data_IF_994386335266
#
_entry.id   IF_994386335266
#
_cell.length_a   1.000
_cell.length_b   1.000
_cell.length_c   1.000
_cell.angle_alpha   90.00
_cell.angle_beta   90.00
_cell.angle_gamma   90.00
#
_symmetry.space_group_name_H-M   'P 1'
#
loop_
_entity.id
_entity.type
_entity.pdbx_description
1 polymer ?
#
# COMPACT_ATOMS: atom_id res chain seq x y z
N UNK A 1 25.44 -9.85 -5.06
CA UNK A 1 24.96 -10.84 -3.68
C UNK A 1 23.78 -9.82 -3.65
N UNK A 2 22.47 -10.48 -3.29
CA UNK A 2 21.31 -10.05 -2.63
C UNK A 2 21.37 -9.28 -1.00
N UNK A 3 20.43 -8.98 -0.85
CA UNK A 3 20.69 -9.32 0.49
C UNK A 3 19.97 -9.80 1.55
N UNK A 4 20.66 -9.72 2.72
CA UNK A 4 20.37 -11.69 3.38
C UNK A 4 19.14 -11.13 4.57
N UNK A 5 19.45 -9.79 5.05
CA UNK A 5 18.54 -9.68 5.93
C UNK A 5 17.58 -8.28 6.10
N UNK A 6 16.46 -8.53 6.18
CA UNK A 6 15.65 -7.13 6.50
C UNK A 6 14.90 -6.44 7.77
N UNK A 7 15.39 -4.93 7.89
CA UNK A 7 14.99 -4.51 9.39
C UNK A 7 14.08 -3.25 9.02
N UNK A 8 13.83 -2.58 10.15
CA UNK A 8 13.12 -1.33 9.90
C UNK A 8 12.33 -1.15 8.94
N UNK A 9 10.96 -0.18 8.94
CA UNK A 9 10.15 0.02 8.42
C UNK A 9 10.56 1.87 7.90
N UNK A 10 10.64 2.46 6.53
CA UNK A 10 10.97 3.59 6.10
C UNK A 10 10.24 3.99 5.53
N UNK A 11 9.98 5.06 4.75
CA UNK A 11 9.55 5.86 3.51
C UNK A 11 8.68 5.47 3.00
N UNK A 12 7.42 5.42 3.66
CA UNK A 12 5.86 4.87 3.25
C UNK A 12 5.59 6.05 2.89
N UNK A 13 5.03 5.94 1.69
CA UNK A 13 4.52 6.64 0.77
C UNK A 13 2.43 6.27 0.26
N UNK A 14 1.91 6.96 -0.24
CA UNK A 14 0.47 6.63 -1.08
C UNK A 14 0.27 7.85 -1.69
N UNK A 15 -0.32 6.83 -3.08
CA UNK A 15 -0.44 7.46 -4.66
C UNK A 15 -1.78 7.28 -4.68
N UNK A 16 -2.86 8.25 -4.89
CA UNK A 16 -4.45 8.42 -5.36
C UNK A 16 -4.34 7.44 -6.39
N UNK A 17 -5.08 5.42 -6.57
CA UNK A 17 -5.06 5.16 -7.77
C UNK A 17 -6.64 5.74 -8.31
N UNK A 18 -6.05 6.17 -9.99
CA UNK A 18 -7.17 6.35 -10.65
C UNK A 18 -6.89 5.62 -11.92
N UNK A 19 -8.65 5.30 -12.58
CA UNK A 19 -8.82 4.74 -13.51
C UNK A 19 -9.12 5.83 -14.59
N UNK A 20 -8.34 5.59 -15.88
CA UNK A 20 -9.28 6.53 -16.67
C UNK A 20 -10.30 6.03 -17.47
N UNK A 21 -10.68 6.92 -18.64
CA UNK A 21 -12.19 6.37 -19.10
C UNK A 21 -11.88 5.24 -20.19
N UNK A 22 -10.55 4.60 -20.56
CA UNK A 22 -9.98 3.21 -21.25
C UNK A 22 -10.29 2.07 -19.93
N UNK A 23 -10.27 2.38 -19.06
CA UNK A 23 -10.07 1.51 -17.87
C UNK A 23 -8.63 1.21 -17.44
N UNK A 24 -7.97 2.02 -17.87
CA UNK A 24 -6.03 1.77 -17.50
C UNK A 24 -6.16 2.42 -16.11
N UNK A 25 -5.35 1.86 -14.93
CA UNK A 25 -5.04 2.03 -13.73
C UNK A 25 -3.80 3.13 -13.61
N UNK A 26 -3.85 4.52 -13.89
CA UNK A 26 -2.81 5.26 -13.13
C UNK A 26 -2.84 6.07 -11.84
N UNK A 27 -1.82 6.29 -11.41
CA UNK A 27 -1.31 6.63 -10.26
C UNK A 27 -0.86 7.90 -9.98
N UNK A 28 -1.35 9.11 -8.99
CA UNK A 28 -0.85 9.88 -8.80
C UNK A 28 0.93 10.00 -8.09
N UNK A 29 1.33 11.45 -8.36
CA UNK A 29 2.92 10.83 -7.65
C UNK A 29 2.62 10.19 -6.03
N UNK A 30 3.62 9.73 -5.70
CA UNK A 30 3.31 9.36 -4.53
C UNK A 30 3.75 10.58 -3.31
N UNK A 31 2.93 10.55 -2.23
CA UNK A 31 3.15 11.76 -1.06
C UNK A 31 3.40 11.00 0.24
N UNK A 32 4.59 11.57 1.08
CA UNK A 32 4.54 11.02 1.95
C UNK A 32 3.71 10.49 3.09
N UNK A 33 4.16 9.81 3.51
CA UNK A 33 3.73 9.16 4.97
C UNK A 33 4.40 9.42 5.75
N UNK A 34 5.19 10.27 7.20
CA UNK A 34 6.25 10.38 7.70
C UNK A 34 5.42 9.63 9.24
N UNK A 35 6.37 8.76 9.72
CA UNK A 35 6.31 8.62 11.30
C UNK A 35 5.20 6.93 11.30
N UNK A 36 5.65 6.32 10.14
CA UNK A 36 5.34 5.01 10.10
C UNK A 36 5.99 4.33 11.52
N UNK A 37 5.26 3.43 12.26
CA UNK A 37 5.85 2.75 12.97
C UNK A 37 6.28 1.24 12.73
N UNK A 38 4.84 0.76 12.27
CA UNK A 38 5.30 -0.44 12.24
C UNK A 38 3.88 -0.83 10.86
N UNK A 39 4.15 -2.51 10.14
CA UNK A 39 3.68 -2.66 9.04
C UNK A 39 3.02 -4.12 9.35
N UNK A 40 1.75 -5.02 9.43
CA UNK A 40 1.95 -6.18 9.21
C UNK A 40 0.68 -6.37 8.21
N UNK A 41 1.11 -7.84 7.30
CA UNK A 41 0.31 -7.60 6.27
C UNK A 41 0.00 -9.32 5.81
N UNK A 42 -1.24 -10.10 6.16
CA UNK A 42 -1.44 -11.10 6.16
C UNK A 42 -1.94 -11.39 4.33
N UNK A 43 -1.60 -12.39 4.12
CA UNK A 43 -1.89 -12.56 2.83
C UNK A 43 -2.87 -13.79 2.34
N UNK A 44 -4.19 -13.12 1.49
CA UNK A 44 -5.08 -13.56 1.78
C UNK A 44 -5.23 -14.15 0.40
N UNK A 45 -6.05 -15.55 0.60
CA UNK A 45 -6.19 -16.52 -0.83
C UNK A 45 -7.24 -17.20 -0.22
N UNK A 46 -7.71 -17.91 -1.15
CA UNK A 46 -9.11 -19.13 -0.96
C UNK A 46 -8.44 -20.58 -1.28
N UNK A 47 -8.71 -21.52 -0.92
CA UNK A 47 -8.06 -22.85 -1.42
C UNK A 47 -9.27 -23.54 -1.75
N UNK A 48 -10.25 -23.56 -3.01
CA UNK A 48 -11.10 -24.41 -3.21
C UNK A 48 -10.63 -25.55 -3.79
N UNK A 49 -10.89 -26.70 -3.44
CA UNK A 49 -10.69 -28.03 -3.44
C UNK A 49 -11.65 -28.54 -4.88
N UNK A 50 -11.75 -29.30 -5.50
CA UNK A 50 -12.74 -30.29 -6.60
C UNK A 50 -12.14 -31.80 -6.17
N UNK A 51 -13.24 -32.25 -5.94
CA UNK A 51 -13.30 -33.88 -5.74
C UNK A 51 -13.30 -34.51 -6.53
N UNK A 52 -13.14 -35.59 -7.03
CA UNK A 52 -13.33 -36.14 -7.87
C UNK A 52 -13.01 -38.01 -7.21
N UNK A 53 -13.58 -38.88 -7.60
CA UNK A 53 -13.37 -40.64 -7.28
C UNK A 53 -12.97 -40.37 -5.26
N UNK A 54 -13.79 -39.62 -4.76
CA UNK A 54 -13.63 -39.85 -3.28
C UNK A 54 -12.46 -39.21 -2.74
N UNK A 55 -11.93 -38.24 -3.62
CA UNK A 55 -10.52 -37.68 -3.00
C UNK A 55 -10.70 -36.09 -3.65
N UNK A 56 -9.55 -34.97 -3.01
CA UNK A 56 -9.49 -33.88 -3.38
C UNK A 56 -8.55 -33.95 -5.15
N UNK A 57 -9.18 -33.98 -6.06
CA UNK A 57 -8.65 -34.56 -7.58
C UNK A 57 -8.18 -32.81 -8.29
N UNK A 58 -8.33 -31.85 -7.58
CA UNK A 58 -7.67 -30.54 -8.56
C UNK A 58 -7.81 -29.33 -7.13
N UNK A 59 -7.01 -29.16 -6.78
CA UNK A 59 -7.03 -27.70 -6.23
C UNK A 59 -6.64 -26.38 -6.57
N UNK A 60 -7.82 -25.19 -6.56
CA UNK A 60 -7.48 -23.80 -7.39
C UNK A 60 -7.23 -23.40 -6.04
N UNK A 61 -6.28 -22.41 -6.43
CA UNK A 61 -5.81 -20.95 -5.20
C UNK A 61 -6.54 -19.87 -6.08
N UNK A 62 -7.10 -18.75 -5.49
CA UNK A 62 -7.01 -17.84 -5.46
C UNK A 62 -5.95 -16.40 -4.55
N UNK A 63 -5.21 -15.60 -5.31
CA UNK A 63 -4.55 -14.60 -4.52
C UNK A 63 -5.72 -13.89 -4.42
N UNK A 64 -5.87 -13.35 -3.24
CA UNK A 64 -6.90 -12.35 -3.04
C UNK A 64 -6.20 -10.70 -2.27
N UNK A 65 -4.68 -11.37 -2.45
CA UNK A 65 -4.52 -9.77 -1.96
C UNK A 65 -3.56 -9.78 -0.82
N UNK A 66 -3.76 -9.08 0.01
CA UNK A 66 -3.23 -9.11 1.81
C UNK A 66 -4.18 -8.39 2.15
N UNK A 67 -4.62 -8.07 3.67
CA UNK A 67 -5.17 -7.73 4.94
C UNK A 67 -3.90 -7.05 5.93
N UNK A 68 -4.49 -6.49 6.79
CA UNK A 68 -3.36 -6.20 7.97
C UNK A 68 -3.30 -4.38 7.83
N UNK A 69 -2.31 -3.89 8.94
CA UNK A 69 -2.26 -2.96 9.55
C UNK A 69 -0.95 -1.70 9.66
N UNK A 70 -1.12 -1.07 8.71
CA UNK A 70 -0.05 0.14 9.23
C UNK A 70 -0.15 1.31 10.13
N UNK A 71 0.69 1.08 11.61
CA UNK A 71 0.48 1.93 12.73
C UNK A 71 1.33 3.31 12.27
N UNK A 72 1.32 4.64 12.29
CA UNK A 72 1.40 5.64 12.40
C UNK A 72 1.65 6.88 13.01
N UNK A 73 2.61 6.99 13.76
CA UNK A 73 2.44 8.39 14.57
C UNK A 73 1.60 9.08 14.56
N UNK A 74 1.07 9.53 13.46
CA UNK A 74 -0.10 10.31 13.20
C UNK A 74 -0.07 10.73 11.47
N UNK A 75 -1.89 10.15 11.18
CA UNK A 75 -1.55 10.03 9.15
C UNK A 75 -2.18 11.81 9.44
N UNK A 76 -1.20 11.70 7.89
CA UNK A 76 -1.06 13.37 7.30
C UNK A 76 -2.61 13.99 7.19
N UNK A 77 -2.86 15.06 7.43
CA UNK A 77 -4.20 16.04 6.60
C UNK A 77 -4.37 15.32 5.28
N UNK A 78 -3.30 15.52 4.44
CA UNK A 78 -3.39 15.35 2.57
C UNK A 78 -3.99 13.55 2.62
N UNK A 79 -3.94 12.60 3.39
CA UNK A 79 -4.26 11.45 3.32
C UNK A 79 -5.76 11.55 3.88
N UNK A 80 -6.03 12.05 5.16
CA UNK A 80 -7.37 12.59 5.27
C UNK A 80 -8.38 12.83 4.15
N UNK A 81 -8.05 13.74 3.79
CA UNK A 81 -8.40 14.46 2.89
C UNK A 81 -8.23 14.05 1.53
N UNK A 82 -7.24 13.52 1.41
CA UNK A 82 -7.68 12.91 -0.25
C UNK A 82 -7.80 11.56 -0.77
N UNK A 83 -7.74 10.66 0.40
CA UNK A 83 -7.89 9.62 0.91
C UNK A 83 -9.11 8.83 1.26
N UNK A 84 -9.24 9.44 2.58
CA UNK A 84 -10.13 9.29 3.57
C UNK A 84 -11.42 10.02 3.48
N UNK A 85 -11.26 10.81 1.87
CA UNK A 85 -12.29 11.44 1.80
C UNK A 85 -13.15 12.83 3.01
N UNK A 86 -11.85 12.94 4.48
CA UNK A 86 -12.67 13.79 5.12
C UNK A 86 -12.84 15.35 4.29
N UNK A 87 -13.78 16.46 4.90
CA UNK A 87 -13.69 17.57 4.01
C UNK A 87 -13.01 18.81 5.07
N UNK A 88 -12.57 19.50 4.93
CA UNK A 88 -12.03 20.52 4.92
C UNK A 88 -13.21 21.51 5.30
N UNK A 89 -13.74 21.86 6.76
CA UNK A 89 -14.62 22.79 6.87
C UNK A 89 -14.18 24.42 6.27
N UNK A 90 -14.82 25.30 6.42
CA UNK A 90 -14.70 26.99 6.31
C UNK A 90 -13.43 27.30 7.67
N UNK A 91 -13.43 26.47 8.45
CA UNK A 91 -12.48 26.78 9.83
C UNK A 91 -11.06 26.01 9.56
N UNK A 92 -11.15 25.00 8.99
CA UNK A 92 -9.83 24.44 8.41
C UNK A 92 -9.82 23.01 10.12
N UNK A 93 -11.27 22.78 10.27
CA UNK A 93 -11.94 21.61 10.96
C UNK A 93 -11.73 20.19 10.01
N UNK A 94 -11.11 18.57 9.74
CA UNK A 94 -11.53 17.81 9.15
C UNK A 94 -12.75 16.95 10.03
N UNK A 95 -13.80 17.16 8.85
CA UNK A 95 -15.27 16.31 8.91
C UNK A 95 -15.09 15.52 8.39
N UNK A 96 -15.16 14.06 9.32
CA UNK A 96 -16.08 13.18 8.62
C UNK A 96 -17.33 12.91 8.55
N UNK A 97 -18.34 12.48 7.08
CA UNK A 97 -19.37 12.71 6.86
C UNK A 97 -19.87 11.11 6.38
N UNK A 98 -21.05 10.68 6.82
CA UNK A 98 -21.52 9.38 6.98
C UNK A 98 -21.85 8.73 5.67
N UNK A 99 -22.35 10.26 4.83
CA UNK A 99 -22.54 9.61 3.22
C UNK A 99 -21.24 9.58 2.73
N UNK A 100 -19.80 9.55 3.19
CA UNK A 100 -19.04 8.83 1.97
C UNK A 100 -19.03 7.14 2.70
N UNK A 101 -19.02 6.39 1.68
CA UNK A 101 -19.19 5.24 1.86
C UNK A 101 -18.11 4.60 1.61
N UNK A 102 -17.54 5.06 0.41
CA UNK A 102 -16.48 4.16 -0.09
C UNK A 102 -15.68 5.75 0.01
N UNK A 103 -13.85 5.17 0.77
CA UNK A 103 -12.35 5.72 0.64
C UNK A 103 -11.65 5.51 -0.73
N UNK A 104 -10.78 6.82 -0.91
CA UNK A 104 -9.75 6.19 -2.94
C UNK A 104 -9.15 5.44 -2.42
N UNK A 105 -8.93 4.47 -3.54
CA UNK A 105 -7.89 3.23 -3.53
C UNK A 105 -6.87 4.01 -3.92
N UNK A 106 -5.35 3.89 -3.35
CA UNK A 106 -4.19 3.89 -3.51
C UNK A 106 -3.24 3.00 -4.15
N UNK A 107 -2.28 2.93 -4.38
CA UNK A 107 -1.36 2.28 -3.95
C UNK A 107 -0.19 2.50 -2.95
N UNK A 108 0.54 2.09 -2.24
CA UNK A 108 0.97 1.89 -0.77
C UNK A 108 2.28 1.77 -0.92
N UNK A 109 3.54 2.60 -0.85
CA UNK A 109 4.74 2.40 -1.42
C UNK A 109 5.45 2.21 0.06
N UNK A 110 6.42 1.01 0.41
CA UNK A 110 7.21 1.31 1.63
C UNK A 110 8.67 0.46 1.14
N UNK A 111 9.69 0.95 2.26
CA UNK A 111 10.49 -0.19 2.24
C UNK A 111 11.27 -0.55 3.79
N UNK A 112 11.64 -1.50 3.04
CA UNK A 112 12.87 -2.47 4.46
C UNK A 112 14.00 -1.88 4.26
N UNK A 113 14.95 -1.59 5.69
CA UNK A 113 16.19 -1.97 5.26
C UNK A 113 16.74 -2.79 5.01
N UNK A 114 17.76 -3.58 4.16
CA UNK A 114 18.39 -4.08 4.01
C UNK A 114 19.93 -3.74 4.32
N UNK A 115 20.67 -5.14 4.37
CA UNK A 115 22.18 -4.84 4.81
C UNK A 115 23.12 -4.78 3.58
N UNK A 116 22.40 -4.72 2.09
CA UNK A 116 22.77 -4.22 1.38
C UNK A 116 22.32 -2.60 0.11
N UNK A 117 21.10 -2.98 -0.01
CA UNK A 117 20.30 -2.31 -0.24
C UNK A 117 18.76 -2.19 0.73
N UNK A 118 17.87 -0.82 0.47
CA UNK A 118 16.99 -1.36 1.06
C UNK A 118 15.74 -2.31 -0.24
N UNK A 119 14.77 -2.93 0.56
CA UNK A 119 13.69 -3.59 -0.08
C UNK A 119 12.70 -2.72 -0.59
N UNK A 120 12.31 -2.33 -1.27
CA UNK A 120 11.68 -1.18 -1.74
C UNK A 120 9.83 -1.97 -1.91
N UNK A 121 8.97 -2.06 -1.74
CA UNK A 121 7.46 -2.32 -1.98
C UNK A 121 6.63 -1.49 -2.80
N UNK A 122 5.65 -2.05 -2.85
CA UNK A 122 4.64 -1.07 -3.63
C UNK A 122 3.30 -2.15 -3.61
N UNK A 123 2.11 -1.76 -3.17
CA UNK A 123 1.16 -2.74 -3.10
C UNK A 123 -0.01 -1.85 -3.99
N UNK A 124 -0.54 -2.11 -4.92
CA UNK A 124 -1.15 -1.43 -6.07
C UNK A 124 -2.53 -0.53 -5.79
N UNK A 125 -3.41 -1.73 -5.21
CA UNK A 125 -4.97 -1.25 -5.09
C UNK A 125 -5.52 -1.67 -3.74
N UNK A 126 -4.98 -0.37 -2.90
CA UNK A 126 -5.13 -0.38 -1.53
C UNK A 126 -6.30 0.31 -1.17
N UNK A 127 -6.94 0.15 0.06
CA UNK A 127 -8.32 0.71 0.42
C UNK A 127 -7.95 0.48 2.37
N UNK A 128 -8.23 1.75 2.30
CA UNK A 128 -8.21 2.07 3.82
C UNK A 128 -9.59 2.10 4.61
N UNK A 129 -9.63 1.46 5.99
CA UNK A 129 -11.11 1.68 6.38
C UNK A 129 -10.37 3.03 7.52
N UNK A 130 -11.46 3.75 8.45
CA UNK A 130 -11.43 4.92 9.43
C UNK A 130 -10.76 4.49 9.94
N UNK A 131 -9.20 5.23 10.44
CA UNK A 131 -8.75 4.87 11.69
C UNK A 131 -9.48 4.86 12.69
N UNK A 132 -9.26 4.08 13.87
CA UNK A 132 -9.38 4.30 15.21
C UNK A 132 -9.49 5.48 15.84
N UNK A 133 -9.87 6.10 16.34
CA UNK A 133 -9.75 7.32 17.90
C UNK A 133 -9.10 6.69 19.26
N UNK A 134 -7.89 6.45 19.45
CA UNK A 134 -7.33 5.86 20.44
C UNK A 134 -6.32 7.08 21.09
N UNK A 135 -6.07 7.25 22.35
CA UNK A 135 -4.90 8.15 23.18
C UNK A 135 -5.47 7.54 24.33
N UNK A 136 -4.06 7.42 24.94
CA UNK A 136 -3.56 7.17 26.15
C UNK A 136 -2.99 8.36 27.25
N UNK A 137 -3.53 8.29 28.26
CA UNK A 137 -2.46 9.40 29.52
C UNK A 137 -1.54 9.04 29.75
N UNK A 138 -0.25 10.13 29.49
CA UNK A 138 0.93 9.65 30.00
C UNK A 138 0.90 8.77 31.06
N UNK A 139 2.02 8.00 31.19
CA UNK A 139 2.86 7.50 32.42
C UNK A 139 4.00 8.14 33.05
N UNK A 140 5.11 7.53 33.50
CA UNK A 140 6.24 8.13 34.10
C UNK A 140 7.12 8.42 32.45
N UNK A 141 6.60 7.78 31.67
CA UNK A 141 7.84 8.18 30.70
C UNK A 141 6.31 8.58 29.04
N UNK A 142 6.85 9.75 28.33
CA UNK A 142 6.37 10.22 27.35
C UNK A 142 6.50 9.06 26.10
N UNK A 143 5.59 7.73 26.04
CA UNK A 143 5.42 6.95 24.84
C UNK A 143 4.29 7.91 24.47
N UNK A 144 4.87 8.00 22.34
CA UNK A 144 3.81 8.74 22.06
C UNK A 144 2.91 8.03 21.16
N UNK A 145 1.24 8.17 21.59
CA UNK A 145 0.30 7.32 20.65
C UNK A 145 0.43 7.42 19.14
N UNK A 146 -0.15 6.17 18.52
CA UNK A 146 -0.21 5.93 17.22
C UNK A 146 -1.70 5.50 16.92
N UNK A 147 -1.79 5.88 15.60
CA UNK A 147 -2.66 5.74 14.81
C UNK A 147 -2.66 4.86 13.91
N UNK A 148 -3.44 3.85 14.29
CA UNK A 148 -3.68 2.51 12.80
C UNK A 148 -4.57 2.55 11.87
N UNK A 149 -4.05 2.35 10.91
CA UNK A 149 -4.64 2.11 9.38
C UNK A 149 -4.73 0.56 9.37
N UNK A 150 -5.91 0.48 9.02
CA UNK A 150 -6.20 -1.12 8.70
C UNK A 150 -6.92 -0.59 7.05
N UNK A 151 -6.02 -1.75 6.65
CA UNK A 151 -6.09 -1.78 4.90
C UNK A 151 -6.20 -3.20 4.37
N UNK A 152 -7.04 -3.31 3.19
CA UNK A 152 -6.29 -3.97 2.70
C UNK A 152 -5.82 -3.90 0.77
N UNK A 153 -5.22 -4.79 0.28
CA UNK A 153 -4.83 -4.57 -0.91
C UNK A 153 -4.92 -5.41 -1.79
N UNK A 154 -6.08 -5.80 -2.61
CA UNK A 154 -6.89 -6.66 -3.61
C UNK A 154 -6.38 -6.47 -4.91
N UNK A 155 -6.20 -7.37 -5.61
CA UNK A 155 -5.77 -7.72 -6.57
C UNK A 155 -6.61 -6.34 -7.52
N UNK A 156 -5.94 -6.07 -8.63
CA UNK A 156 -6.46 -5.33 -9.84
C UNK A 156 -7.11 -5.96 -10.53
N UNK A 157 -8.39 -5.19 -11.58
CA UNK A 157 -8.75 -5.75 -12.69
C UNK A 157 -8.02 -7.04 -13.36
N UNK A 158 -7.06 -6.51 -13.20
CA UNK A 158 -5.97 -7.54 -14.09
C UNK A 158 -4.44 -8.02 -13.46
N UNK A 159 -4.95 -8.77 -12.35
CA UNK A 159 -4.47 -8.84 -11.46
C UNK A 159 -3.30 -9.02 -10.67
N UNK A 160 -2.74 -7.37 -11.22
CA UNK A 160 -1.58 -6.95 -10.31
C UNK A 160 -1.91 -6.29 -8.96
N UNK A 161 -1.28 -7.20 -7.61
CA UNK A 161 -1.32 -6.90 -6.60
C UNK A 161 -0.27 -6.01 -5.90
N UNK A 162 0.66 -6.65 -6.27
CA UNK A 162 2.33 -6.07 -5.94
C UNK A 162 3.61 -6.18 -6.24
N UNK A 163 4.56 -5.08 -6.02
CA UNK A 163 5.69 -5.50 -6.43
C UNK A 163 6.82 -4.91 -5.51
N UNK A 164 8.08 -5.39 -5.78
CA UNK A 164 9.39 -5.19 -4.86
C UNK A 164 10.34 -4.97 -5.61
N UNK A 165 11.40 -4.29 -5.04
CA UNK A 165 13.00 -4.56 -5.66
C UNK A 165 13.39 -6.08 -5.20
N UNK A 166 14.17 -6.46 -6.57
CA UNK A 166 15.02 -7.69 -6.21
C UNK A 166 16.50 -6.95 -6.87
N UNK A 167 17.48 -8.13 -6.55
CA UNK A 167 18.86 -7.90 -6.33
C UNK A 167 19.29 -7.92 -8.08
N UNK A 168 18.15 -7.45 -8.87
CA UNK A 168 19.01 -6.77 -10.41
C UNK A 168 18.22 -5.60 -10.70
N UNK A 169 17.82 -5.13 -9.70
CA UNK A 169 16.48 -3.67 -10.23
C UNK A 169 17.89 -2.83 -10.42
N UNK A 170 17.86 -2.18 -11.49
CA UNK A 170 18.29 -1.37 -12.10
C UNK A 170 18.62 0.00 -11.64
N UNK A 171 19.45 1.00 -11.63
CA UNK A 171 19.44 1.99 -10.80
C UNK A 171 18.97 2.94 -11.32
N UNK A 172 18.24 2.93 -12.06
CA UNK A 172 17.25 4.13 -12.42
C UNK A 172 15.55 3.25 -12.05
N UNK A 173 15.48 2.55 -12.03
CA UNK A 173 13.87 1.80 -11.05
C UNK A 173 14.24 1.99 -10.22
N UNK A 174 15.37 1.66 -9.10
CA UNK A 174 15.65 2.07 -7.74
C UNK A 174 15.69 3.57 -7.81
N UNK A 175 15.89 4.42 -8.27
CA UNK A 175 16.10 6.21 -8.05
C UNK A 175 15.19 6.49 -8.58
N UNK A 176 13.78 6.32 -8.64
CA UNK A 176 12.83 6.59 -9.55
C UNK A 176 11.76 6.22 -8.34
N UNK A 177 11.57 5.09 -8.05
CA UNK A 177 10.69 4.32 -6.87
C UNK A 177 9.65 5.14 -6.32
N UNK A 178 9.93 6.33 -5.61
CA UNK A 178 9.24 7.32 -4.96
C UNK A 178 8.78 8.48 -5.93
N UNK A 179 9.01 8.50 -7.20
CA UNK A 179 8.98 9.65 -8.25
C UNK A 179 7.26 9.62 -8.36
N UNK A 180 7.24 7.78 -9.38
CA UNK A 180 6.16 7.52 -10.14
C UNK A 180 5.95 6.19 -9.40
N UNK A 181 4.79 5.87 -8.94
CA UNK A 181 4.63 4.32 -8.69
C UNK A 181 4.86 3.20 -9.98
N UNK A 182 5.91 2.29 -9.46
CA UNK A 182 6.43 1.54 -10.22
C UNK A 182 5.50 0.67 -11.22
N UNK A 183 5.13 0.89 -12.14
CA UNK A 183 4.42 -0.54 -12.93
C UNK A 183 5.27 -1.62 -13.78
N UNK A 184 4.61 -2.47 -13.59
CA UNK A 184 5.43 -3.61 -14.23
C UNK A 184 5.63 -3.48 -15.85
N UNK A 185 6.43 -3.94 -16.51
CA UNK A 185 6.64 -4.14 -18.04
C UNK A 185 6.67 -5.21 -18.24
N UNK A 186 5.61 -6.16 -19.53
CA UNK A 186 6.21 -7.49 -19.53
C UNK A 186 7.33 -7.59 -20.40
N UNK A 187 8.46 -8.49 -19.92
CA UNK A 187 9.41 -9.13 -20.40
C UNK A 187 9.91 -9.26 -21.86
N UNK A 188 10.20 -8.26 -22.68
CA UNK A 188 10.22 -7.83 -23.47
C UNK A 188 9.85 -6.61 -24.50
N UNK A 189 9.23 -5.93 -23.71
CA UNK A 189 8.66 -4.49 -24.29
C UNK A 189 9.55 -3.46 -24.20
N UNK A 190 9.60 -3.03 -25.26
CA UNK A 190 10.97 -1.53 -25.08
C UNK A 190 10.06 -0.56 -23.24
N UNK A 191 10.77 -0.49 -22.84
CA UNK A 191 10.10 0.66 -21.78
C UNK A 191 9.60 1.97 -22.21
N UNK A 192 8.05 2.22 -21.85
CA UNK A 192 7.83 3.15 -22.21
C UNK A 192 7.99 4.68 -21.87
N UNK A 193 8.47 5.65 -22.47
CA UNK A 193 8.86 6.81 -21.94
C UNK A 193 7.83 7.52 -20.54
N UNK A 194 8.43 7.48 -19.52
CA UNK A 194 7.82 8.08 -18.08
C UNK A 194 7.96 9.91 -18.70
N UNK A 195 6.17 10.30 -18.59
CA UNK A 195 6.06 11.36 -19.52
C UNK A 195 6.03 12.62 -18.39
N UNK A 196 6.66 13.58 -19.06
CA UNK A 196 7.02 14.71 -18.41
C UNK A 196 5.62 15.62 -17.70
#
# INVERSE_FOLDING_TARGET
MGNKVKYNLKNVHAAKLKKDTSGAFTYENPKAIPGAVSISLDAEGESSPFYADGIVYFRSTANNGYSGDLEIALIPEWFRTEILKEELDRNGVLVEKANISETEKFALLFEFDGDINAIRHVLYNCSASRPSIESETKEDTIEPGTETLSLTADPREDGLVKSRTGDTTSADTYANWYKNVYVPQAKGEAPKPTGH
#
